data_IF_328626437157
#
_entry.id   IF_328626437157
#
_cell.length_a   1.000
_cell.length_b   1.000
_cell.length_c   1.000
_cell.angle_alpha   90.00
_cell.angle_beta   90.00
_cell.angle_gamma   90.00
#
_symmetry.space_group_name_H-M   'P 1'
#
loop_
_entity.id
_entity.type
_entity.pdbx_description
1 polymer ?
#
# COMPACT_ATOMS: atom_id res chain seq x y z
N UNK A 1 -7.34 -1.02 15.12
CA UNK A 1 -6.80 -0.10 14.76
C UNK A 1 -7.13 0.17 13.18
N UNK A 2 -7.34 -0.18 12.01
CA UNK A 2 -7.76 0.12 10.53
C UNK A 2 -8.90 0.18 10.59
N UNK A 3 -9.84 -0.77 11.28
CA UNK A 3 -11.34 -0.34 11.46
C UNK A 3 -11.43 1.05 12.57
N UNK A 4 -10.52 1.41 13.08
CA UNK A 4 -11.18 2.40 14.54
C UNK A 4 -10.75 3.54 13.98
N UNK A 5 -9.90 3.85 13.52
CA UNK A 5 -8.92 5.42 12.82
C UNK A 5 -8.81 5.30 11.34
N UNK A 6 -9.05 4.09 10.06
CA UNK A 6 -8.54 4.42 9.12
C UNK A 6 -10.08 4.31 8.09
N UNK A 7 -10.83 3.41 8.54
CA UNK A 7 -12.15 3.45 7.92
C UNK A 7 -13.15 4.26 8.45
N UNK A 8 -12.92 4.97 9.74
CA UNK A 8 -14.35 6.34 9.54
C UNK A 8 -13.08 7.84 8.85
N UNK A 9 -11.75 7.68 8.41
CA UNK A 9 -11.09 8.64 7.72
C UNK A 9 -11.18 8.55 5.63
N UNK A 10 -11.65 7.05 5.61
CA UNK A 10 -12.08 6.66 4.24
C UNK A 10 -13.74 7.03 3.99
N UNK A 11 -14.10 6.47 4.95
CA UNK A 11 -15.68 6.81 5.06
C UNK A 11 -16.06 8.32 4.82
N UNK A 12 -15.61 9.22 5.67
CA UNK A 12 -16.06 10.65 5.82
C UNK A 12 -15.42 10.97 4.07
N UNK A 13 -14.12 10.49 3.74
CA UNK A 13 -13.84 11.41 2.25
C UNK A 13 -14.72 10.23 0.99
N UNK A 14 -15.41 9.62 1.64
CA UNK A 14 -16.60 9.15 0.42
C UNK A 14 -15.68 7.90 -0.41
N UNK A 15 -14.31 7.25 0.07
CA UNK A 15 -13.84 6.35 -0.49
C UNK A 15 -14.27 4.82 -0.67
N UNK A 16 -14.89 4.27 -1.82
CA UNK A 16 -14.74 2.79 -1.81
C UNK A 16 -13.19 2.38 -1.62
N UNK A 17 -13.71 1.23 -0.81
CA UNK A 17 -12.31 0.58 -0.90
C UNK A 17 -11.87 -1.07 -0.71
N UNK A 18 -11.20 -1.88 -1.27
CA UNK A 18 -11.21 -3.17 -1.03
C UNK A 18 -10.65 -3.30 -0.09
N UNK A 19 -10.73 -4.55 0.90
CA UNK A 19 -9.43 -4.44 2.13
C UNK A 19 -9.64 -6.21 1.50
N UNK A 20 -7.73 -6.11 1.36
CA UNK A 20 -7.23 -7.22 1.17
C UNK A 20 -5.73 -7.71 2.65
N UNK A 21 -6.00 -8.53 3.43
CA UNK A 21 -5.46 -8.69 4.53
C UNK A 21 -4.74 -10.32 4.59
N UNK A 22 -3.18 -9.51 4.25
CA UNK A 22 -2.20 -10.51 4.15
C UNK A 22 -1.93 -11.71 5.10
N UNK A 23 -1.35 -12.68 4.68
CA UNK A 23 -1.77 -14.06 5.58
C UNK A 23 -0.56 -14.40 5.33
N UNK A 24 0.61 -14.15 4.44
CA UNK A 24 2.45 -14.80 5.03
C UNK A 24 2.66 -14.14 4.38
N UNK A 25 4.27 -13.95 4.96
CA UNK A 25 5.36 -12.84 3.49
C UNK A 25 5.43 -13.28 1.88
N UNK A 26 5.71 -12.18 1.39
CA UNK A 26 5.15 -12.49 -0.20
C UNK A 26 3.93 -11.86 -0.58
N UNK A 27 3.10 -12.32 0.57
CA UNK A 27 1.36 -12.13 -0.04
C UNK A 27 1.43 -10.92 -0.93
N UNK A 28 1.38 -9.37 -0.10
CA UNK A 28 1.45 -8.62 -0.83
C UNK A 28 2.22 -8.14 -2.18
N UNK A 29 3.61 -9.09 -2.18
CA UNK A 29 4.39 -8.99 -3.79
C UNK A 29 3.74 -9.81 -4.72
N UNK A 30 2.86 -11.06 -4.58
CA UNK A 30 2.66 -11.62 -5.26
C UNK A 30 1.09 -10.84 -5.76
N UNK A 31 0.51 -10.45 -5.01
CA UNK A 31 -0.61 -9.88 -5.29
C UNK A 31 -1.01 -8.80 -6.28
N UNK A 32 0.26 -8.03 -6.06
CA UNK A 32 0.37 -6.74 -7.08
C UNK A 32 1.17 -7.05 -8.30
N UNK A 33 1.38 -8.48 -8.18
CA UNK A 33 2.57 -8.61 -9.28
C UNK A 33 1.23 -9.25 -10.02
N UNK A 34 0.41 -9.89 -9.98
CA UNK A 34 -0.12 -11.25 -10.37
C UNK A 34 -1.89 -10.45 -10.56
N UNK A 35 -2.23 -9.19 -9.90
CA UNK A 35 -3.72 -8.78 -10.02
C UNK A 35 -3.47 -7.22 -11.29
N UNK A 36 -4.54 -7.32 -11.63
CA UNK A 36 -4.80 -6.17 -12.31
C UNK A 36 -4.50 -4.85 -11.16
N UNK A 37 -3.46 -4.43 -11.25
CA UNK A 37 -3.62 -3.01 -10.45
C UNK A 37 -4.55 -2.09 -10.70
N UNK A 38 -4.67 -1.64 -11.83
CA UNK A 38 -5.20 -0.11 -12.71
C UNK A 38 -6.78 -0.76 -12.04
N UNK A 39 -7.40 -1.53 -11.81
CA UNK A 39 -8.75 -1.48 -11.48
C UNK A 39 -8.75 -0.30 -10.16
N UNK A 40 -8.03 -0.16 -9.63
CA UNK A 40 -7.55 0.83 -8.16
C UNK A 40 -7.37 2.31 -8.93
N UNK A 41 -7.76 3.02 -8.13
CA UNK A 41 -7.06 4.75 -7.97
C UNK A 41 -5.83 4.78 -7.62
N UNK A 42 -5.50 3.68 -6.76
CA UNK A 42 -3.97 3.52 -5.95
C UNK A 42 -4.34 2.69 -4.85
N UNK A 43 -3.18 2.23 -4.37
CA UNK A 43 -3.09 0.98 -2.95
C UNK A 43 -2.68 1.53 -2.06
N UNK A 44 -3.35 1.28 -1.25
CA UNK A 44 -2.50 2.08 0.74
C UNK A 44 -2.40 0.46 1.57
N UNK A 45 -1.15 1.39 1.93
CA UNK A 45 -0.55 -0.41 2.44
C UNK A 45 -0.69 0.07 4.39
N UNK A 46 -1.09 -0.66 4.94
CA UNK A 46 -1.48 0.05 6.40
C UNK A 46 -0.29 -1.82 7.17
N UNK A 47 0.35 -1.30 7.78
CA UNK A 47 1.46 -1.82 8.21
C UNK A 47 2.82 -1.39 8.68
N UNK A 48 3.79 -2.30 8.79
CA UNK A 48 5.59 -1.78 8.70
C UNK A 48 5.97 -1.41 7.76
N UNK A 49 7.32 -1.56 7.43
CA UNK A 49 8.30 -1.10 6.59
C UNK A 49 8.52 -2.17 5.23
N UNK A 50 7.83 -3.42 6.18
CA UNK A 50 8.40 -4.95 5.35
C UNK A 50 7.33 -4.66 4.06
N UNK A 51 5.74 -4.35 4.74
CA UNK A 51 5.04 -4.57 3.70
C UNK A 51 5.14 -3.65 2.13
N UNK A 52 5.22 -2.67 2.71
CA UNK A 52 5.84 -1.31 1.71
C UNK A 52 7.02 -1.79 0.89
N UNK A 53 7.95 -2.51 1.60
CA UNK A 53 9.02 -2.84 0.25
C UNK A 53 8.07 -4.82 -0.35
N UNK A 54 7.21 -5.55 0.16
CA UNK A 54 6.91 -6.44 -0.59
C UNK A 54 5.64 -5.79 -1.88
N UNK A 55 4.97 -4.61 -1.60
CA UNK A 55 4.61 -4.17 -2.59
C UNK A 55 5.28 -3.45 -4.10
N UNK A 56 6.28 -2.67 -3.10
CA UNK A 56 7.23 -2.12 -4.37
C UNK A 56 8.31 -3.31 -5.58
N UNK A 57 8.82 -4.73 -4.71
CA UNK A 57 8.97 -5.49 -5.62
C UNK A 57 7.79 -5.80 -6.21
N UNK A 58 7.05 -6.42 -6.10
CA UNK A 58 5.66 -6.88 -6.98
C UNK A 58 5.42 -6.37 -8.17
N UNK A 59 5.43 -5.00 -7.77
CA UNK A 59 5.23 -3.89 -8.82
C UNK A 59 6.08 -3.91 -9.93
N UNK A 60 7.67 -3.69 -9.45
CA UNK A 60 9.27 -4.05 -10.10
C UNK A 60 9.00 -5.37 -10.80
N UNK A 61 8.57 -5.97 -10.49
CA UNK A 61 8.40 -7.19 -11.10
C UNK A 61 7.75 -7.85 -12.36
N UNK A 62 6.72 -6.84 -12.23
CA UNK A 62 5.84 -6.56 -13.80
C UNK A 62 6.75 -6.39 -14.78
N UNK A 63 6.19 -6.90 -15.76
CA UNK A 63 6.61 -6.37 -17.61
C UNK A 63 5.94 -4.68 -17.69
N UNK A 64 4.86 -4.50 -17.26
CA UNK A 64 4.20 -2.82 -17.39
C UNK A 64 4.18 -2.12 -16.27
N UNK A 65 5.92 -2.52 -15.39
CA UNK A 65 6.32 -2.00 -13.96
C UNK A 65 6.12 -0.15 -13.64
N UNK A 66 6.75 0.39 -15.60
CA UNK A 66 6.70 1.81 -15.24
C UNK A 66 5.60 2.12 -15.38
N UNK A 67 4.48 1.42 -16.00
CA UNK A 67 3.56 2.06 -16.09
C UNK A 67 2.55 2.05 -14.97
N UNK A 68 2.47 0.82 -14.31
CA UNK A 68 2.57 0.59 -12.61
C UNK A 68 2.57 1.73 -11.70
N UNK A 69 3.90 1.89 -12.34
CA UNK A 69 4.29 2.99 -11.16
C UNK A 69 3.83 4.61 -11.33
N UNK A 70 3.87 4.83 -12.29
CA UNK A 70 3.14 5.94 -12.99
C UNK A 70 1.34 6.21 -12.47
N UNK A 71 0.64 4.97 -12.94
CA UNK A 71 -0.62 5.45 -12.66
C UNK A 71 -1.14 4.85 -11.07
N UNK A 72 -0.28 4.27 -10.72
CA UNK A 72 -0.54 3.85 -9.22
C UNK A 72 -0.10 4.10 -8.46
N UNK A 73 -0.46 5.28 -7.57
CA UNK A 73 0.46 6.03 -6.48
C UNK A 73 -0.03 5.13 -5.08
N UNK A 74 0.89 4.50 -4.62
CA UNK A 74 1.27 3.62 -3.17
C UNK A 74 1.16 4.93 -1.83
N UNK A 75 0.43 4.67 -1.60
CA UNK A 75 0.03 4.83 0.10
C UNK A 75 0.22 4.51 1.14
N UNK A 76 1.15 5.20 2.29
CA UNK A 76 1.34 4.15 3.84
C UNK A 76 0.93 4.49 4.64
N UNK A 77 0.46 3.61 5.14
CA UNK A 77 -0.12 4.01 6.72
C UNK A 77 0.40 3.09 7.95
N UNK A 78 1.32 3.56 8.76
CA UNK A 78 1.63 3.33 9.55
C UNK A 78 1.84 2.38 10.39
N UNK A 79 1.33 1.28 10.64
CA UNK A 79 0.65 0.63 12.01
C UNK A 79 1.45 -0.95 12.73
N UNK A 80 3.20 -0.75 12.36
CA UNK A 80 3.83 -1.08 12.85
C UNK A 80 4.70 -0.89 13.72
N UNK A 81 5.63 -1.85 14.04
CA UNK A 81 6.77 -1.57 15.51
C UNK A 81 7.63 -0.86 14.90
N UNK A 82 7.87 -1.10 13.64
CA UNK A 82 9.25 -0.02 12.73
C UNK A 82 8.47 0.35 11.77
N UNK A 83 8.40 1.90 11.58
CA UNK A 83 8.03 2.76 11.31
C UNK A 83 8.71 3.84 10.47
N UNK A 84 10.16 3.45 10.43
CA UNK A 84 11.46 4.08 9.92
C UNK A 84 10.56 4.92 8.59
N UNK A 85 10.13 4.16 7.89
CA UNK A 85 9.85 4.24 6.14
C UNK A 85 8.88 5.33 6.29
N UNK A 86 7.70 5.32 6.84
CA UNK A 86 6.46 6.13 7.12
C UNK A 86 6.97 7.63 7.84
N UNK A 87 7.96 7.74 8.79
CA UNK A 87 8.43 8.51 9.43
C UNK A 87 9.62 9.65 8.96
N UNK A 88 10.34 8.99 7.95
CA UNK A 88 10.78 9.33 6.96
C UNK A 88 10.19 10.00 5.74
N UNK A 89 9.18 9.47 5.20
CA UNK A 89 8.30 10.10 3.99
C UNK A 89 7.66 11.24 4.72
N UNK A 90 6.89 11.28 6.39
CA UNK A 90 6.27 12.13 6.85
C UNK A 90 7.33 13.42 7.20
N UNK A 91 8.34 13.17 7.54
CA UNK A 91 9.60 14.07 7.81
C UNK A 91 9.71 15.41 6.56
N UNK A 92 9.71 14.25 5.51
CA UNK A 92 10.63 14.83 4.23
C UNK A 92 9.60 15.33 3.10
N UNK A 93 8.19 15.69 3.81
CA UNK A 93 6.93 16.29 2.98
C UNK A 93 7.38 18.03 4.07
N UNK A 94 7.77 18.03 4.80
CA UNK A 94 8.18 19.31 5.77
C UNK A 94 8.78 20.59 4.58
#
# INVERSE_FOLDING_TARGET
MFQQRVVPVLAEAELAFDLYVTKHANYARDFVRLKDVYQWRGVVVVGGDGIVFEVYNGLLEREDWQKALNEVPVGVIPCGSGNGLAKSISHSVE
#
